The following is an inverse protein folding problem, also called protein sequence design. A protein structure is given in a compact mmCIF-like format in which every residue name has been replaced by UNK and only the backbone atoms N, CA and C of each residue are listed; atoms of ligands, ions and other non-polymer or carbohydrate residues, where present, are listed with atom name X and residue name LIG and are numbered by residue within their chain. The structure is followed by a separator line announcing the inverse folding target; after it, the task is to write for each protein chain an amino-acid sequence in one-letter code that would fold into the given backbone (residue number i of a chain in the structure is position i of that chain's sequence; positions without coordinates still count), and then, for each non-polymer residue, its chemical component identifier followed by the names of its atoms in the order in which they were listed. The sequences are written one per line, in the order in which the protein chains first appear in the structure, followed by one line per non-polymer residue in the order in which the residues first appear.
data_IF_339647028821
#
_entry.id   IF_339647028821
#
_cell.length_a   1.000
_cell.length_b   1.000
_cell.length_c   1.000
_cell.angle_alpha   90.00
_cell.angle_beta   90.00
_cell.angle_gamma   90.00
#
_symmetry.space_group_name_H-M   'P 1'
#
loop_
_entity.id
_entity.type
_entity.pdbx_description
1 polymer ?
#
# COMPACT_ATOMS: atom_id res chain seq x y z
N UNK A 1 -0.36 -1.37 17.54
CA UNK A 1 -0.93 0.02 16.78
C UNK A 1 -1.14 -0.76 16.03
N UNK A 2 -2.84 -0.66 15.31
CA UNK A 2 -2.73 -1.38 14.00
C UNK A 2 -3.58 -0.54 13.12
N UNK A 3 -2.50 -0.51 11.75
CA UNK A 3 -3.03 -0.10 10.66
C UNK A 3 -4.22 -0.90 10.05
N UNK A 4 -5.15 -0.73 9.82
CA UNK A 4 -6.38 -1.39 9.18
C UNK A 4 -6.92 -0.96 8.03
N UNK A 5 -7.11 -1.81 7.38
CA UNK A 5 -7.71 -1.01 5.88
C UNK A 5 -9.50 -1.40 5.89
N UNK A 6 -10.19 -0.09 5.18
CA UNK A 6 -11.65 -0.47 5.20
C UNK A 6 -12.44 -1.19 3.92
N UNK A 7 -13.31 -2.04 3.98
CA UNK A 7 -13.79 -3.17 3.16
C UNK A 7 -13.78 -2.11 2.00
N UNK A 8 -14.47 -0.71 1.91
CA UNK A 8 -14.40 -0.26 0.88
C UNK A 8 -13.19 -0.14 0.22
N UNK A 9 -11.64 0.42 1.05
CA UNK A 9 -10.88 0.73 0.48
C UNK A 9 -10.02 -1.10 -0.63
N UNK A 10 -10.27 -1.97 0.76
CA UNK A 10 -10.25 -3.44 -0.17
C UNK A 10 -10.59 -3.53 -1.39
N UNK A 11 -11.68 -3.14 -1.58
CA UNK A 11 -12.49 -3.59 -2.48
C UNK A 11 -11.68 -2.73 -3.91
N UNK A 12 -11.95 -1.56 -3.79
CA UNK A 12 -11.15 -0.40 -4.60
C UNK A 12 -9.63 -0.83 -4.72
N UNK A 13 -8.74 -1.20 -4.00
CA UNK A 13 -7.33 -2.25 -3.99
C UNK A 13 -7.43 -2.90 -5.19
N UNK A 14 -8.49 -4.04 -4.87
CA UNK A 14 -9.03 -5.10 -5.89
C UNK A 14 -8.98 -5.06 -7.22
N UNK A 15 -10.31 -3.83 -7.34
CA UNK A 15 -10.34 -3.48 -8.90
C UNK A 15 -9.38 -2.89 -9.40
N UNK A 16 -8.51 -2.11 -8.80
CA UNK A 16 -6.99 -1.58 -9.02
C UNK A 16 -6.10 -2.77 -9.65
N UNK A 17 -5.61 -3.48 -8.51
CA UNK A 17 -5.42 -4.45 -9.34
C UNK A 17 -5.84 -5.08 -10.71
N UNK A 18 -6.71 -5.44 -10.57
CA UNK A 18 -7.93 -6.31 -11.81
C UNK A 18 -7.41 -5.21 -13.32
N UNK A 19 -8.14 -3.41 -12.59
CA UNK A 19 -7.97 -2.91 -14.29
C UNK A 19 -6.20 -2.66 -14.41
N UNK A 20 -5.63 -2.40 -14.20
CA UNK A 20 -4.48 -2.70 -14.11
C UNK A 20 -3.22 -4.11 -14.71
N UNK A 21 -4.29 -5.13 -14.31
CA UNK A 21 -3.88 -6.54 -14.93
C UNK A 21 -2.52 -6.87 -14.31
N UNK A 22 -2.25 -6.37 -12.90
CA UNK A 22 -1.68 -6.22 -12.16
C UNK A 22 -1.25 -8.25 -11.98
N UNK A 23 0.27 -8.52 -11.53
CA UNK A 23 0.21 -10.12 -11.18
C UNK A 23 0.31 -10.56 -9.95
N UNK A 24 -0.61 -11.52 -9.19
CA UNK A 24 -1.11 -12.22 -8.25
C UNK A 24 -0.33 -11.93 -6.97
N UNK A 25 1.20 -11.85 -7.08
CA UNK A 25 1.91 -11.65 -6.17
C UNK A 25 2.62 -10.17 -5.87
N UNK A 26 1.54 -9.56 -6.51
CA UNK A 26 2.11 -8.20 -5.95
C UNK A 26 0.93 -7.39 -5.07
N UNK A 27 1.11 -7.14 -3.98
CA UNK A 27 0.22 -6.06 -2.74
C UNK A 27 0.39 -5.21 -2.56
N UNK A 28 -0.57 -4.52 -1.83
CA UNK A 28 -0.26 -2.83 -1.37
C UNK A 28 0.65 -2.49 -0.08
N UNK A 29 1.42 -2.01 -0.78
CA UNK A 29 2.92 -1.15 0.32
C UNK A 29 2.46 -0.07 0.80
N UNK A 30 2.30 0.35 1.76
CA UNK A 30 2.08 1.69 2.69
C UNK A 30 3.26 2.60 2.90
N UNK A 31 3.58 3.88 2.48
CA UNK A 31 4.59 4.32 3.02
C UNK A 31 4.92 5.54 3.32
N UNK A 32 5.74 6.22 4.29
CA UNK A 32 5.85 7.40 4.63
C UNK A 32 7.20 8.24 3.74
N UNK A 33 6.35 9.37 3.18
CA UNK A 33 7.59 10.05 2.30
C UNK A 33 7.49 11.55 2.85
N UNK A 34 8.53 12.17 3.38
CA UNK A 34 8.78 13.16 3.85
C UNK A 34 8.44 14.29 2.63
N UNK A 35 7.38 15.38 3.18
CA UNK A 35 7.59 16.53 2.06
C UNK A 35 8.32 17.89 3.12
N UNK A 36 8.30 18.85 2.39
CA UNK A 36 8.90 19.79 2.51
C UNK A 36 8.66 20.11 3.71
N UNK A 37 9.60 21.45 4.38
CA UNK A 37 9.68 22.20 5.53
C UNK A 37 9.26 21.53 6.97
N UNK A 38 8.05 20.93 7.14
CA UNK A 38 7.92 19.83 8.32
C UNK A 38 6.49 19.03 8.10
N UNK A 39 6.38 18.63 6.41
CA UNK A 39 5.10 17.65 6.06
C UNK A 39 5.79 15.72 6.22
N UNK A 40 4.88 15.56 6.65
CA UNK A 40 4.91 14.02 5.93
C UNK A 40 3.44 13.40 5.16
N UNK A 41 4.14 12.77 3.89
CA UNK A 41 2.84 12.44 3.23
C UNK A 41 2.82 11.00 3.40
N UNK A 42 1.63 10.16 3.11
CA UNK A 42 1.74 8.76 3.15
C UNK A 42 1.62 8.24 1.46
N UNK A 43 2.53 7.17 0.83
CA UNK A 43 2.58 6.96 -0.29
C UNK A 43 1.52 5.35 -0.45
N UNK A 44 1.05 5.26 -1.54
CA UNK A 44 0.43 4.01 -1.66
C UNK A 44 0.56 3.56 -2.92
N UNK A 45 1.63 2.30 -3.13
CA UNK A 45 1.73 1.67 -4.45
C UNK A 45 1.68 0.04 -4.34
N UNK A 46 1.77 -0.66 -5.04
CA UNK A 46 1.44 -1.82 -5.93
C UNK A 46 3.16 -2.18 -5.73
N UNK A 47 3.45 -3.28 -4.86
CA UNK A 47 5.10 -3.56 -5.00
C UNK A 47 4.58 -4.63 -5.29
N UNK A 48 5.80 -5.91 -5.73
CA UNK A 48 5.81 -7.38 -5.33
C UNK A 48 7.43 -7.94 -4.76
N UNK A 49 8.31 -7.01 -3.81
CA UNK A 49 9.17 -7.66 -3.23
C UNK A 49 8.73 -6.29 -1.38
N UNK A 50 9.29 -7.50 -0.86
CA UNK A 50 9.21 -7.53 0.58
C UNK A 50 10.36 -6.90 1.26
N UNK A 51 10.62 -5.59 1.81
CA UNK A 51 11.73 -4.71 2.56
C UNK A 51 12.13 -5.59 4.06
N UNK A 52 13.27 -5.29 4.24
CA UNK A 52 13.71 -5.93 5.91
C UNK A 52 13.39 -5.22 6.65
N UNK A 53 12.47 -4.29 6.22
CA UNK A 53 11.82 -3.37 7.54
C UNK A 53 10.10 -3.72 7.39
N UNK A 54 9.80 -4.20 6.10
CA UNK A 54 8.50 -4.03 5.92
C UNK A 54 7.88 -4.64 7.38
N UNK A 55 6.50 -4.08 7.69
CA UNK A 55 5.75 -4.74 8.41
C UNK A 55 4.33 -5.44 8.04
N UNK A 56 4.47 -6.71 7.89
CA UNK A 56 3.04 -7.49 7.34
C UNK A 56 1.89 -7.57 8.18
N UNK A 57 0.70 -7.23 7.15
CA UNK A 57 -0.40 -7.03 7.32
C UNK A 57 -1.62 -7.88 7.02
N UNK A 58 -2.70 -8.78 7.46
CA UNK A 58 -3.65 -9.33 6.66
C UNK A 58 -4.80 -8.79 7.18
#
# INVERSE_FOLDING_TARGET
MAVALSENASKQVRQLKQSQNLPENVFLRMGVKGGGCSGMSYSLEFDTEIGPHDKEFD
#
